data_IF_392284287055
#
_entry.id   IF_392284287055
#
_cell.length_a   1.000
_cell.length_b   1.000
_cell.length_c   1.000
_cell.angle_alpha   90.00
_cell.angle_beta   90.00
_cell.angle_gamma   90.00
#
_symmetry.space_group_name_H-M   'P 1'
#
loop_
_entity.id
_entity.type
_entity.pdbx_description
1 polymer ?
#
# COMPACT_ATOMS: atom_id res chain seq x y z
N UNK A 1 -14.08 -2.37 9.02
CA UNK A 1 -13.96 -1.60 8.38
C UNK A 1 -12.90 -0.24 8.66
N UNK A 2 -12.31 0.27 8.48
CA UNK A 2 -10.82 1.35 8.67
C UNK A 2 -10.75 2.49 7.52
N UNK A 3 -11.41 3.63 7.22
CA UNK A 3 -10.86 4.34 6.32
C UNK A 3 -9.65 5.29 6.58
N UNK A 4 -8.67 6.08 6.00
CA UNK A 4 -7.91 6.85 6.55
C UNK A 4 -7.74 7.92 5.22
N UNK A 5 -7.42 9.40 5.35
CA UNK A 5 -7.26 9.92 4.34
C UNK A 5 -5.76 10.68 4.57
N UNK A 6 -5.01 10.50 3.67
CA UNK A 6 -3.55 11.04 3.67
C UNK A 6 -2.80 10.44 4.68
N UNK A 7 -3.14 8.68 4.57
CA UNK A 7 -2.30 7.68 5.76
C UNK A 7 -0.87 8.33 5.76
N UNK A 8 -0.11 9.06 5.22
CA UNK A 8 1.14 9.34 5.94
C UNK A 8 1.48 10.45 5.77
N UNK A 9 0.50 11.46 6.52
CA UNK A 9 0.62 12.82 7.03
C UNK A 9 0.96 12.92 8.34
N UNK A 10 1.81 13.67 8.03
CA UNK A 10 3.34 14.06 9.49
C UNK A 10 4.39 12.53 8.99
N UNK A 11 4.42 12.14 8.42
CA UNK A 11 5.53 10.84 8.62
C UNK A 11 6.80 11.07 8.00
N UNK A 12 7.36 11.05 8.59
CA UNK A 12 9.20 10.69 7.61
C UNK A 12 9.23 9.72 6.27
N UNK A 13 9.72 9.52 5.57
CA UNK A 13 9.59 8.39 4.69
C UNK A 13 9.85 6.99 5.58
N UNK A 14 11.06 7.30 5.99
CA UNK A 14 12.22 5.90 7.19
C UNK A 14 11.11 5.14 8.07
N UNK A 15 9.50 5.90 8.59
CA UNK A 15 9.05 5.39 9.32
C UNK A 15 7.79 4.97 8.11
N UNK A 16 7.64 5.27 7.56
CA UNK A 16 6.18 4.51 6.32
C UNK A 16 6.59 2.56 6.28
N UNK A 17 7.62 2.19 6.43
CA UNK A 17 7.48 0.97 6.19
C UNK A 17 7.52 0.52 7.54
N UNK A 18 7.63 1.04 8.93
CA UNK A 18 7.25 0.57 9.73
C UNK A 18 5.24 0.82 10.54
N UNK A 19 5.10 2.21 9.68
CA UNK A 19 3.57 2.18 9.61
C UNK A 19 2.54 1.04 8.77
N UNK A 20 3.15 0.58 7.75
CA UNK A 20 2.71 -0.66 6.70
C UNK A 20 2.45 -1.56 7.25
N UNK A 21 4.01 -1.98 7.84
CA UNK A 21 3.93 -3.46 8.68
C UNK A 21 3.03 -2.98 9.61
N UNK A 22 3.26 -2.35 10.90
CA UNK A 22 1.68 -1.91 11.67
C UNK A 22 0.32 -2.14 11.29
N UNK A 23 -0.02 -1.43 10.38
CA UNK A 23 -1.23 -1.40 9.88
C UNK A 23 -1.72 -2.62 9.33
N UNK A 24 -0.79 -3.34 9.04
CA UNK A 24 -1.20 -5.42 8.38
C UNK A 24 -1.07 -5.92 9.64
N UNK A 25 -0.52 -5.91 10.55
CA UNK A 25 -0.14 -6.87 11.89
C UNK A 25 -1.57 -6.08 12.26
N UNK A 26 -1.94 -4.87 12.77
CA UNK A 26 -3.69 -4.67 13.35
C UNK A 26 -4.58 -4.77 12.74
N UNK A 27 -4.51 -4.94 11.35
CA UNK A 27 -5.83 -5.36 10.52
C UNK A 27 -6.11 -6.75 10.21
N UNK A 28 -4.93 -7.33 10.25
CA UNK A 28 -5.28 -9.15 10.45
C UNK A 28 -5.61 -9.45 11.57
N UNK A 29 -4.93 -8.93 13.04
CA UNK A 29 -5.06 -9.18 14.02
C UNK A 29 -6.62 -9.32 14.67
N UNK A 30 -7.27 -7.82 14.15
CA UNK A 30 -8.52 -7.58 13.93
C UNK A 30 -9.58 -7.62 13.11
N UNK A 31 -9.36 -8.49 12.43
CA UNK A 31 -10.44 -8.80 10.97
C UNK A 31 -10.92 -7.97 10.19
N UNK A 32 -10.11 -6.59 10.39
CA UNK A 32 -10.30 -5.77 9.57
C UNK A 32 -10.03 -5.16 7.94
N UNK A 33 -10.90 -5.15 6.88
CA UNK A 33 -10.54 -4.11 5.84
C UNK A 33 -9.79 -2.67 6.23
N UNK A 34 -9.11 -2.50 5.43
CA UNK A 34 -8.59 -1.32 5.48
C UNK A 34 -8.70 -0.32 4.04
N UNK A 35 -9.12 1.04 4.06
CA UNK A 35 -8.82 1.70 2.99
C UNK A 35 -8.34 2.70 3.23
N UNK A 36 -7.22 3.57 2.57
CA UNK A 36 -6.05 4.52 2.22
C UNK A 36 -5.99 4.56 1.70
N UNK A 37 -6.03 6.62 1.70
CA UNK A 37 -5.24 7.49 0.49
C UNK A 37 -3.95 8.23 0.66
N UNK A 38 -3.66 8.12 -0.54
CA UNK A 38 -2.41 8.87 0.07
C UNK A 38 -1.99 9.83 -1.27
N UNK A 39 -1.19 11.07 -1.77
CA UNK A 39 -0.77 11.80 -2.97
C UNK A 39 0.64 11.85 -2.86
N UNK A 40 1.66 10.84 -2.11
CA UNK A 40 3.01 10.46 -1.79
C UNK A 40 3.32 9.55 -2.37
N UNK A 41 4.34 9.08 -3.37
CA UNK A 41 5.19 8.51 -3.79
C UNK A 41 6.35 7.29 -2.86
N UNK A 42 6.14 8.36 -1.73
CA UNK A 42 7.22 7.59 -0.98
C UNK A 42 6.56 6.63 -0.05
N UNK A 43 5.01 7.02 0.02
CA UNK A 43 3.81 6.17 0.61
C UNK A 43 3.75 4.74 0.05
N UNK A 44 3.64 4.95 -1.19
CA UNK A 44 3.37 3.68 -1.84
C UNK A 44 5.01 2.55 -2.27
N UNK A 45 5.60 3.28 -2.54
CA UNK A 45 7.27 2.98 -2.42
C UNK A 45 7.36 1.75 -1.21
N UNK A 46 7.77 2.53 0.06
CA UNK A 46 7.81 2.32 1.18
C UNK A 46 6.66 0.50 1.33
N UNK A 47 5.67 0.71 1.08
CA UNK A 47 4.78 -0.59 0.69
C UNK A 47 5.25 -1.73 -0.36
N UNK A 48 5.76 -1.44 -1.13
CA UNK A 48 6.93 -2.38 -2.33
C UNK A 48 8.42 -2.54 -1.34
N UNK A 49 8.46 -1.98 -0.37
CA UNK A 49 9.78 -2.55 -0.02
C UNK A 49 9.30 -3.28 0.93
N UNK A 50 7.97 -3.03 2.22
CA UNK A 50 7.94 -4.12 3.03
C UNK A 50 7.03 -5.45 2.41
N UNK A 51 6.89 -5.64 0.89
CA UNK A 51 5.91 -6.59 0.28
C UNK A 51 7.53 -7.29 -0.19
N UNK A 52 8.01 -6.83 -0.74
CA UNK A 52 9.91 -7.21 -1.22
C UNK A 52 10.32 -8.19 -0.11
N UNK A 53 10.63 -7.35 1.29
CA UNK A 53 10.76 -7.88 2.67
C UNK A 53 10.05 -9.24 3.52
N UNK A 54 9.07 -9.72 2.32
CA UNK A 54 8.02 -10.76 2.65
C UNK A 54 7.77 -10.44 4.11
N UNK A 55 7.29 -9.48 4.64
CA UNK A 55 6.95 -9.09 6.27
C UNK A 55 5.51 -9.03 6.00
N UNK A 56 4.96 -8.75 4.85
CA UNK A 56 3.33 -8.88 4.76
C UNK A 56 2.51 -9.98 4.33
N UNK A 57 2.82 -11.08 4.74
CA UNK A 57 2.34 -12.47 4.38
C UNK A 57 1.13 -12.89 5.04
N UNK A 58 0.13 -12.98 4.43
CA UNK A 58 -1.45 -13.72 5.28
C UNK A 58 -1.07 -15.12 5.52
N UNK A 59 -1.78 -15.80 6.50
CA UNK A 59 -2.10 -16.63 6.71
C UNK A 59 -2.04 -17.99 5.72
N UNK A 60 -3.10 -17.68 4.06
CA UNK A 60 -2.74 -18.46 3.10
C UNK A 60 -1.11 -18.30 2.56
N UNK A 61 -0.44 -17.76 2.74
CA UNK A 61 0.49 -17.53 1.93
C UNK A 61 -0.25 -15.91 0.71
N UNK A 62 -1.10 -15.56 0.52
CA UNK A 62 -1.43 -14.62 0.08
C UNK A 62 -1.80 -13.21 0.83
N UNK A 63 -1.13 -12.12 0.83
CA UNK A 63 -1.76 -10.64 0.92
C UNK A 63 -2.57 -10.25 -0.38
N UNK A 64 -3.46 -9.46 0.34
CA UNK A 64 -4.80 -9.20 -0.74
C UNK A 64 -4.64 -7.69 -0.96
N UNK A 65 -2.97 -6.66 -1.13
CA UNK A 65 -2.87 -5.56 -0.98
C UNK A 65 -2.85 -5.20 -2.59
N UNK A 66 -3.67 -4.10 -2.67
CA UNK A 66 -4.04 -3.45 -4.22
C UNK A 66 -3.78 -1.75 -4.32
N UNK A 67 -3.10 -1.21 -4.70
CA UNK A 67 -3.30 0.33 -4.96
C UNK A 67 -4.17 0.67 -5.96
N UNK A 68 -5.11 1.12 -5.85
CA UNK A 68 -6.21 1.83 -7.08
C UNK A 68 -6.28 3.33 -7.17
N UNK A 69 -4.96 3.12 -8.11
CA UNK A 69 -5.06 5.26 -8.78
C UNK A 69 -5.52 5.44 -9.85
N UNK A 70 -6.58 6.22 -8.77
CA UNK A 70 -7.55 7.44 -9.79
C UNK A 70 -7.27 8.16 -10.78
N UNK A 71 -7.74 8.30 -12.07
CA UNK A 71 -7.52 9.12 -12.75
C UNK A 71 -8.77 9.57 -13.38
N UNK A 72 -8.87 11.81 -13.35
CA UNK A 72 -9.90 12.22 -13.47
C UNK A 72 -10.87 11.90 -14.82
N UNK A 73 -9.76 11.33 -16.35
CA UNK A 73 -10.51 11.03 -17.09
C UNK A 73 -10.93 9.39 -17.37
N UNK A 74 -10.77 8.79 -16.44
CA UNK A 74 -10.92 7.13 -16.52
C UNK A 74 -11.92 6.89 -15.31
N UNK A 75 -12.83 5.94 -16.12
CA UNK A 75 -14.22 5.67 -15.44
C UNK A 75 -13.83 4.63 -13.99
N UNK A 76 -13.03 3.77 -14.43
CA UNK A 76 -12.22 2.78 -13.38
C UNK A 76 -10.90 3.05 -13.45
N UNK A 77 -10.36 2.93 -11.80
CA UNK A 77 -9.13 2.97 -11.05
C UNK A 77 -8.33 1.77 -12.05
N UNK A 78 -6.67 2.24 -12.56
CA UNK A 78 -5.81 1.41 -12.66
C UNK A 78 -5.75 0.58 -11.42
N UNK A 79 -5.73 -0.89 -11.94
CA UNK A 79 -5.06 -1.48 -10.17
C UNK A 79 -3.79 -1.95 -10.41
N UNK A 80 -2.98 -2.08 -9.29
CA UNK A 80 -1.53 -2.67 -9.43
C UNK A 80 -1.77 -3.48 -7.70
N UNK A 81 -1.41 -4.80 -8.12
CA UNK A 81 -1.01 -5.65 -7.35
C UNK A 81 0.19 -6.11 -6.91
N UNK A 82 0.43 -6.92 -5.87
CA UNK A 82 1.53 -6.41 -4.83
C UNK A 82 2.69 -6.73 -6.37
N UNK A 83 2.65 -8.22 -6.76
CA UNK A 83 4.13 -7.83 -8.48
C UNK A 83 3.92 -6.80 -8.91
N UNK A 84 2.85 -6.28 -9.12
CA UNK A 84 2.76 -4.98 -9.89
C UNK A 84 3.02 -3.91 -9.38
N UNK A 85 3.10 -3.82 -8.08
CA UNK A 85 3.67 -2.44 -7.19
C UNK A 85 4.68 -2.68 -6.99
N UNK A 86 5.45 -3.90 -6.89
CA UNK A 86 6.91 -3.99 -7.10
C UNK A 86 7.77 -3.99 -8.16
N UNK A 87 7.32 -3.99 -9.53
CA UNK A 87 7.43 -3.81 -10.66
C UNK A 87 7.55 -2.59 -10.89
N UNK A 88 6.58 -1.23 -10.58
CA UNK A 88 6.22 -0.15 -10.82
C UNK A 88 6.89 0.36 -10.22
N UNK A 89 7.61 0.42 -8.89
CA UNK A 89 8.94 0.73 -7.77
C UNK A 89 9.76 0.71 -8.63
N UNK A 90 10.62 -0.59 -9.02
CA UNK A 90 11.81 -0.68 -9.57
C UNK A 90 11.61 -0.17 -11.20
N UNK A 91 10.54 0.06 -12.01
CA UNK A 91 10.45 0.87 -12.93
C UNK A 91 10.28 1.85 -13.16
N UNK A 92 10.51 2.73 -11.89
CA UNK A 92 9.72 4.35 -11.86
C UNK A 92 8.44 4.76 -12.32
N UNK A 93 7.82 3.79 -12.69
CA UNK A 93 5.69 3.87 -12.90
C UNK A 93 5.71 5.26 -12.15
N UNK A 94 4.98 5.82 -12.71
CA UNK A 94 4.32 7.09 -11.89
C UNK A 94 2.61 5.82 -11.42
N UNK A 95 2.69 6.02 -9.92
CA UNK A 95 1.51 4.57 -9.35
C UNK A 95 0.44 6.14 -8.88
N UNK A 96 1.10 7.15 -8.75
CA UNK A 96 0.08 8.24 -8.11
C UNK A 96 -1.14 9.37 -9.30
#
# INVERSE_FOLDING_TARGET
>A
VLLVDEIDSGLHHTAMSEMWQLIWKTATKLNIQVFATTHSSDCWKSLADVILEEKLTGENGSSEIRIHRIERRKNKSVVFTEPKIVIADNRNIEVR
#
